data_IF_682871926509
#
_entry.id   IF_682871926509
#
_cell.length_a   1.000
_cell.length_b   1.000
_cell.length_c   1.000
_cell.angle_alpha   90.00
_cell.angle_beta   90.00
_cell.angle_gamma   90.00
#
_symmetry.space_group_name_H-M   'P 1'
#
loop_
_entity.id
_entity.type
_entity.pdbx_description
1 polymer ?
#
# COMPACT_ATOMS: atom_id res chain seq x y z
N UNK A 1 18.92 -47.73 -35.77
CA UNK A 1 18.78 -46.85 -34.58
C UNK A 1 17.65 -45.41 -34.85
N UNK A 2 16.71 -45.41 -33.63
CA UNK A 2 15.86 -44.53 -34.09
C UNK A 2 16.39 -43.83 -32.41
N UNK A 3 16.82 -42.61 -32.56
CA UNK A 3 16.74 -41.96 -31.70
C UNK A 3 15.39 -40.90 -30.89
N UNK A 4 14.95 -41.53 -30.36
CA UNK A 4 13.62 -41.13 -29.12
C UNK A 4 13.70 -39.55 -28.92
N UNK A 5 13.99 -38.23 -29.62
CA UNK A 5 14.12 -36.74 -28.71
C UNK A 5 13.09 -37.16 -27.77
N UNK A 6 13.39 -36.41 -26.68
CA UNK A 6 12.69 -36.52 -25.45
C UNK A 6 11.84 -35.09 -25.53
N UNK A 7 10.83 -35.00 -26.46
CA UNK A 7 10.22 -33.90 -26.19
C UNK A 7 9.39 -33.82 -25.37
N UNK A 8 9.73 -33.53 -24.04
CA UNK A 8 9.13 -33.39 -22.42
C UNK A 8 9.65 -32.06 -21.82
N UNK A 9 10.82 -31.87 -21.99
CA UNK A 9 11.42 -30.14 -22.24
C UNK A 9 11.12 -29.14 -22.74
N UNK A 10 10.75 -28.98 -24.16
CA UNK A 10 10.02 -27.65 -24.27
C UNK A 10 8.74 -27.24 -23.73
N UNK A 11 8.11 -28.76 -23.96
CA UNK A 11 6.72 -28.16 -23.12
C UNK A 11 6.13 -27.75 -21.81
N UNK A 12 7.11 -28.30 -20.93
CA UNK A 12 7.48 -28.33 -19.74
C UNK A 12 7.75 -26.61 -19.43
N UNK A 13 8.58 -26.09 -20.20
CA UNK A 13 9.38 -24.64 -20.47
C UNK A 13 8.42 -23.64 -20.26
N UNK A 14 7.51 -23.94 -21.54
CA UNK A 14 6.57 -23.35 -22.11
C UNK A 14 4.93 -23.19 -20.96
N UNK A 15 4.67 -24.58 -20.31
CA UNK A 15 3.62 -24.18 -19.39
C UNK A 15 4.35 -23.23 -18.04
N UNK A 16 5.52 -23.30 -17.35
CA UNK A 16 6.06 -22.15 -16.82
C UNK A 16 6.02 -20.93 -17.04
N UNK A 17 6.33 -21.13 -18.29
CA UNK A 17 5.91 -19.39 -19.32
C UNK A 17 4.99 -18.98 -18.66
N UNK A 18 4.07 -19.59 -19.22
CA UNK A 18 2.42 -19.39 -18.88
C UNK A 18 2.03 -18.79 -17.70
N UNK A 19 2.12 -19.79 -16.71
CA UNK A 19 2.21 -19.63 -15.44
C UNK A 19 2.74 -18.62 -14.99
N UNK A 20 4.06 -18.22 -15.41
CA UNK A 20 4.33 -16.81 -15.15
C UNK A 20 3.90 -15.48 -15.32
N UNK A 21 3.47 -15.70 -16.61
CA UNK A 21 2.82 -14.12 -17.94
C UNK A 21 1.29 -14.45 -17.10
N UNK A 22 0.51 -15.42 -16.55
CA UNK A 22 -0.29 -15.08 -15.77
C UNK A 22 -0.76 -14.79 -14.90
N UNK A 23 0.31 -14.74 -13.95
CA UNK A 23 0.59 -14.27 -12.21
C UNK A 23 1.03 -12.78 -12.92
N UNK A 24 1.99 -12.56 -13.67
CA UNK A 24 1.91 -11.11 -13.96
C UNK A 24 0.75 -10.22 -14.42
N UNK A 25 -0.03 -10.77 -14.98
CA UNK A 25 -1.01 -9.87 -15.65
C UNK A 25 -2.41 -9.62 -14.75
N UNK A 26 -2.34 -11.47 -14.01
CA UNK A 26 -4.16 -11.40 -12.83
C UNK A 26 -3.07 -10.25 -11.04
N UNK A 27 -1.79 -9.23 -11.15
CA UNK A 27 -1.15 -8.50 -10.80
C UNK A 27 -1.54 -7.06 -10.62
N UNK A 28 -2.33 -6.93 -11.82
CA UNK A 28 -2.62 -5.61 -12.27
C UNK A 28 -3.33 -4.83 -11.47
N UNK A 29 -3.58 -4.09 -10.67
CA UNK A 29 -4.75 -3.50 -10.13
C UNK A 29 -5.44 -2.78 -11.00
N UNK A 30 -6.38 -3.49 -11.14
CA UNK A 30 -7.48 -2.49 -11.74
C UNK A 30 -7.63 -1.26 -11.53
N UNK A 31 -7.32 -0.29 -12.78
CA UNK A 31 -7.31 1.05 -13.00
C UNK A 31 -9.24 1.68 -12.54
N UNK A 32 -9.62 1.24 -11.36
CA UNK A 32 -10.78 1.34 -10.75
C UNK A 32 -10.45 2.68 -9.98
N UNK A 33 -10.79 3.71 -10.61
CA UNK A 33 -10.80 5.56 -9.82
C UNK A 33 -11.07 4.89 -8.52
N UNK A 34 -10.32 5.08 -7.41
CA UNK A 34 -10.54 5.00 -5.94
C UNK A 34 -11.72 6.12 -5.63
N UNK A 35 -13.04 5.10 -5.41
CA UNK A 35 -13.66 6.52 -4.18
C UNK A 35 -13.93 6.56 -3.09
N UNK A 36 -14.38 7.65 -2.10
CA UNK A 36 -14.34 7.52 -0.84
C UNK A 36 -14.90 6.23 0.17
N UNK A 37 -15.77 5.25 -1.50
CA UNK A 37 -16.24 4.24 -0.41
C UNK A 37 -14.97 2.95 -0.53
N UNK A 38 -14.29 2.76 -1.57
CA UNK A 38 -13.45 2.01 -1.00
C UNK A 38 -12.07 1.80 -0.01
N UNK A 39 -11.92 3.12 0.69
CA UNK A 39 -10.97 3.11 1.44
C UNK A 39 -11.14 2.75 2.97
N UNK A 40 -10.68 1.84 3.48
CA UNK A 40 -11.02 1.10 4.52
C UNK A 40 -10.28 1.98 5.97
N UNK A 41 -11.27 2.38 7.14
CA UNK A 41 -10.92 3.06 8.31
C UNK A 41 -10.23 2.13 9.41
N UNK A 42 -9.01 2.64 9.54
CA UNK A 42 -8.47 2.15 10.63
C UNK A 42 -7.85 3.12 11.54
N UNK A 43 -8.26 2.80 12.81
CA UNK A 43 -7.67 3.70 13.83
C UNK A 43 -7.10 3.41 14.67
N UNK A 44 -6.07 3.57 15.44
CA UNK A 44 -4.86 3.67 16.52
C UNK A 44 -4.40 5.18 16.83
N UNK A 45 -3.71 4.45 17.81
CA UNK A 45 -2.42 5.99 18.18
C UNK A 45 -1.65 6.15 17.53
N UNK A 46 -1.03 7.20 17.11
CA UNK A 46 0.28 7.31 16.40
C UNK A 46 1.55 7.22 17.98
N UNK A 47 2.19 6.31 17.16
CA UNK A 47 3.79 6.23 17.83
C UNK A 47 4.95 7.35 17.61
N UNK A 48 4.76 7.21 16.15
CA UNK A 48 5.80 7.99 15.77
C UNK A 48 5.64 8.34 14.21
N UNK A 49 5.96 9.64 13.19
CA UNK A 49 5.74 10.17 12.30
C UNK A 49 7.13 10.93 11.67
N UNK A 50 7.43 10.00 10.78
CA UNK A 50 8.84 10.03 10.19
C UNK A 50 8.70 10.39 8.66
N UNK A 51 10.35 10.94 8.14
CA UNK A 51 10.06 11.31 6.63
C UNK A 51 10.76 10.44 6.03
N UNK A 52 10.15 9.58 5.18
CA UNK A 52 11.08 8.24 4.50
C UNK A 52 10.76 8.36 3.36
N UNK A 53 11.79 7.63 2.00
CA UNK A 53 10.99 7.32 1.19
C UNK A 53 9.59 5.95 1.57
N UNK A 54 8.28 6.52 0.86
CA UNK A 54 7.68 6.72 0.12
C UNK A 54 7.44 8.06 0.22
N UNK A 55 7.48 8.60 1.44
CA UNK A 55 7.37 9.92 1.96
C UNK A 55 7.04 10.14 3.58
N UNK A 56 5.77 10.68 3.80
CA UNK A 56 5.24 10.95 5.55
C UNK A 56 4.58 9.67 5.80
N UNK A 57 5.51 9.07 6.81
CA UNK A 57 5.47 7.45 7.35
C UNK A 57 4.63 7.85 8.93
N UNK A 58 3.68 6.74 9.06
CA UNK A 58 3.00 6.98 10.65
C UNK A 58 2.70 5.49 11.07
N UNK A 59 2.97 5.54 12.35
CA UNK A 59 3.59 3.89 12.62
C UNK A 59 2.34 3.86 14.05
N UNK A 60 1.24 3.01 14.25
CA UNK A 60 0.53 3.14 14.78
C UNK A 60 0.69 2.14 16.03
N UNK A 61 1.06 2.54 17.48
CA UNK A 61 1.29 1.73 18.12
C UNK A 61 0.70 0.20 17.84
N UNK A 62 1.02 -0.81 18.10
CA UNK A 62 0.67 -2.06 18.10
C UNK A 62 0.22 -2.53 16.63
N UNK A 63 0.36 -2.03 15.60
CA UNK A 63 0.32 -2.52 14.12
C UNK A 63 1.56 -2.07 13.57
N UNK A 64 2.08 -3.35 12.89
CA UNK A 64 3.08 -3.26 12.38
C UNK A 64 3.00 -3.34 10.97
N UNK A 65 1.86 -2.33 10.20
CA UNK A 65 2.00 -1.77 8.86
C UNK A 65 2.59 -0.68 9.17
N UNK A 66 2.96 -0.68 8.10
CA UNK A 66 3.52 1.05 7.83
C UNK A 66 2.42 1.56 6.60
N UNK A 67 1.98 2.87 7.21
CA UNK A 67 0.73 4.09 7.06
C UNK A 67 1.68 5.31 6.42
N UNK A 68 1.26 5.60 5.21
CA UNK A 68 2.24 6.24 4.42
C UNK A 68 1.31 7.52 3.96
N UNK A 69 1.59 8.85 3.27
CA UNK A 69 1.12 10.12 3.09
C UNK A 69 2.15 10.27 1.36
N UNK A 70 1.94 10.40 0.56
CA UNK A 70 2.85 10.72 -0.79
C UNK A 70 3.48 12.15 -0.49
N UNK A 71 4.30 12.76 -0.80
CA UNK A 71 4.53 13.94 -0.80
C UNK A 71 4.43 14.94 -1.45
N UNK A 72 3.96 14.68 -3.04
CA UNK A 72 3.12 15.14 -3.82
C UNK A 72 1.58 15.31 -3.28
N UNK A 73 1.11 14.67 -2.29
CA UNK A 73 -0.21 15.24 -1.84
C UNK A 73 -0.21 16.20 -0.61
N UNK A 74 0.90 16.53 0.08
CA UNK A 74 0.82 16.98 1.08
C UNK A 74 0.84 18.60 1.04
N UNK A 75 -0.01 19.28 1.21
CA UNK A 75 0.31 20.72 1.11
C UNK A 75 1.26 21.20 2.47
N UNK A 76 1.88 22.38 1.75
CA UNK A 76 3.02 23.04 2.63
C UNK A 76 3.33 23.25 3.79
N UNK A 77 2.03 22.89 4.68
CA UNK A 77 2.15 22.92 6.28
C UNK A 77 3.70 21.36 6.39
N UNK A 78 4.44 22.34 7.16
CA UNK A 78 5.74 21.72 6.90
C UNK A 78 5.81 19.91 8.51
N UNK A 79 6.28 19.25 8.17
CA UNK A 79 6.53 17.89 8.37
C UNK A 79 6.57 17.86 9.97
N UNK A 80 7.07 18.83 10.56
CA UNK A 80 7.46 19.84 12.29
C UNK A 80 5.90 19.58 12.49
N UNK A 81 5.10 20.27 11.99
CA UNK A 81 3.70 20.37 11.95
C UNK A 81 2.96 19.41 12.26
N UNK A 82 2.90 17.93 11.13
CA UNK A 82 2.41 17.20 10.71
C UNK A 82 2.72 15.81 12.30
N UNK A 83 3.94 16.13 12.53
CA UNK A 83 4.29 15.05 13.80
C UNK A 83 3.76 15.68 15.30
N UNK A 84 4.38 16.76 15.21
CA UNK A 84 4.04 17.09 16.41
C UNK A 84 2.24 17.60 16.92
N UNK A 85 1.63 17.49 16.09
CA UNK A 85 0.25 17.07 15.76
C UNK A 85 -0.83 15.70 16.25
N UNK A 86 -0.04 14.89 15.57
CA UNK A 86 -0.32 13.72 15.53
C UNK A 86 0.41 13.02 16.48
N UNK A 87 1.87 12.95 16.84
CA UNK A 87 2.31 11.85 18.17
C UNK A 87 1.13 11.80 19.11
N UNK A 88 1.40 10.60 19.90
CA UNK A 88 0.77 10.11 20.58
C UNK A 88 -0.90 10.29 20.77
N UNK A 89 -1.65 10.83 19.62
CA UNK A 89 -2.82 11.06 19.18
C UNK A 89 -3.63 9.64 18.63
N UNK A 90 -4.61 9.23 19.04
CA UNK A 90 -5.64 8.63 18.28
C UNK A 90 -6.09 9.18 17.25
N UNK A 91 -5.96 8.44 16.35
CA UNK A 91 -6.05 9.04 14.56
C UNK A 91 -6.74 7.96 13.77
N UNK A 92 -7.88 8.44 12.87
CA UNK A 92 -8.23 7.34 11.82
C UNK A 92 -7.94 7.75 10.62
N UNK A 93 -7.26 6.79 10.34
CA UNK A 93 -6.52 6.50 9.06
C UNK A 93 -7.50 6.17 7.63
N UNK A 94 -7.81 6.76 6.68
CA UNK A 94 -8.37 6.03 5.52
C UNK A 94 -7.78 5.51 4.48
N UNK A 95 -7.34 4.08 3.96
CA UNK A 95 -6.42 3.96 3.64
C UNK A 95 -7.37 2.68 2.35
N UNK A 96 -6.29 2.54 0.75
CA UNK A 96 -6.50 1.85 -0.16
C UNK A 96 -6.39 0.59 0.17
N UNK A 97 -7.34 -0.06 -0.22
CA UNK A 97 -7.71 -1.23 -0.31
C UNK A 97 -6.68 -2.16 -1.54
N UNK A 98 -5.16 -1.35 -1.50
CA UNK A 98 -4.61 -2.16 -2.37
C UNK A 98 -3.67 -3.65 -2.15
N UNK A 99 -4.02 -4.42 -2.89
CA UNK A 99 -3.61 -5.74 -2.76
C UNK A 99 -2.65 -6.03 -3.89
N UNK A 100 -0.94 -6.28 -3.74
CA UNK A 100 -0.17 -6.47 -4.63
C UNK A 100 0.61 -7.82 -4.66
N UNK A 101 0.64 -8.78 -5.41
CA UNK A 101 1.20 -10.05 -5.45
C UNK A 101 2.81 -9.70 -5.06
N UNK A 102 3.46 -8.58 -5.49
CA UNK A 102 4.58 -8.63 -4.65
C UNK A 102 4.63 -7.82 -3.14
N UNK A 103 3.47 -7.37 -2.57
CA UNK A 103 3.16 -7.25 -1.32
C UNK A 103 2.19 -8.00 -0.68
N UNK A 104 1.98 -9.48 -0.47
CA UNK A 104 1.13 -10.30 -0.10
C UNK A 104 0.43 -10.32 1.30
N UNK A 105 1.38 -9.19 1.97
CA UNK A 105 0.64 -9.06 3.39
C UNK A 105 0.01 -7.66 3.53
N UNK A 106 0.40 -7.08 2.32
CA UNK A 106 -0.63 -5.91 2.02
C UNK A 106 0.02 -4.63 3.52
N UNK A 107 1.70 -4.60 3.74
CA UNK A 107 2.24 -4.57 4.91
C UNK A 107 2.43 -3.13 4.98
N UNK A 108 2.00 -2.21 3.33
CA UNK A 108 2.37 -1.19 3.17
C UNK A 108 0.96 -0.27 2.83
N UNK A 109 0.83 0.86 3.40
CA UNK A 109 -0.80 1.12 2.92
C UNK A 109 -1.09 3.24 3.01
N UNK A 110 -1.08 3.49 1.79
CA UNK A 110 -1.22 5.20 1.76
C UNK A 110 -2.65 5.43 2.17
N UNK A 111 -2.14 6.25 2.57
CA UNK A 111 -3.21 7.23 3.52
C UNK A 111 -4.10 8.14 2.84
N UNK A 112 -5.38 7.85 2.37
CA UNK A 112 -5.83 9.22 1.68
C UNK A 112 -6.65 10.04 2.43
N UNK A 113 -6.80 9.61 3.61
CA UNK A 113 -7.77 10.75 4.70
C UNK A 113 -6.95 10.31 6.09
N UNK A 114 -7.00 11.43 6.95
CA UNK A 114 -6.06 11.77 8.12
C UNK A 114 -6.85 12.51 8.48
N UNK A 115 -7.54 11.97 9.95
CA UNK A 115 -8.47 12.68 10.81
C UNK A 115 -8.12 12.41 12.49
N UNK A 116 -8.30 13.40 13.48
CA UNK A 116 -8.41 13.37 14.51
C UNK A 116 -10.14 13.48 15.06
N UNK A 117 -10.09 13.04 15.54
CA UNK A 117 -12.25 13.10 16.05
C UNK A 117 -12.63 13.92 15.00
N UNK A 118 -12.91 14.94 14.74
CA UNK A 118 -14.04 15.34 13.72
C UNK A 118 -13.21 16.08 12.61
N UNK A 119 -12.02 16.16 13.28
CA UNK A 119 -11.09 17.41 12.67
C UNK A 119 -10.08 16.80 11.41
N UNK A 120 -10.60 16.87 9.87
CA UNK A 120 -9.33 16.38 9.00
C UNK A 120 -8.29 17.10 8.76
N UNK A 121 -7.40 16.52 9.40
CA UNK A 121 -5.82 17.13 9.00
C UNK A 121 -5.29 16.70 7.39
N UNK A 122 -6.13 15.69 6.97
CA UNK A 122 -5.34 15.65 5.32
C UNK A 122 -6.42 14.44 4.62
N UNK A 123 -6.77 14.93 3.30
CA UNK A 123 -7.53 15.11 2.61
C UNK A 123 -6.73 14.63 1.06
N UNK A 124 -6.47 13.72 0.13
CA UNK A 124 -5.98 13.33 -0.92
C UNK A 124 -7.54 12.67 -2.37
N UNK A 125 -8.32 12.80 -1.84
CA UNK A 125 -9.85 12.19 -2.65
C UNK A 125 -9.35 12.79 -3.87
#
# INVERSE_FOLDING_TARGET
MNNKANTKGPATLLIVACFMLILLISGIPSTRRLSKTSCKPVTGQVMEVTQSSPGYVIHLKDDPRIYYIKPASVPSATMASLEQQLHGRSVQLFTTAAWSPLDPFSSMKEIRRLQIGDNVIFSAY
#
